data_IF_601966962071
#
_entry.id   IF_601966962071
#
_cell.length_a   1.000
_cell.length_b   1.000
_cell.length_c   1.000
_cell.angle_alpha   90.00
_cell.angle_beta   90.00
_cell.angle_gamma   90.00
#
_symmetry.space_group_name_H-M   'P 1'
#
loop_
_entity.id
_entity.type
_entity.pdbx_description
1 polymer ?
#
# COMPACT_ATOMS: atom_id res chain seq x y z
N UNK A 1 -1.38 -9.52 50.16
CA UNK A 1 -0.64 -8.48 49.46
C UNK A 1 -1.24 -8.94 48.08
N UNK A 2 -1.94 -7.33 47.41
CA UNK A 2 -2.93 -7.72 46.35
C UNK A 2 -2.19 -8.11 45.00
N UNK A 3 -2.89 -8.80 44.50
CA UNK A 3 -2.60 -9.40 43.26
C UNK A 3 -2.56 -7.85 42.35
N UNK A 4 -1.91 -7.41 42.47
CA UNK A 4 -2.45 -6.14 40.91
C UNK A 4 -2.07 -6.44 39.26
N UNK A 5 -3.66 -6.22 39.24
CA UNK A 5 -4.05 -7.17 38.05
C UNK A 5 -3.26 -6.10 36.68
N UNK A 6 -2.13 -5.95 36.38
CA UNK A 6 -1.15 -5.50 35.59
C UNK A 6 -1.97 -6.01 33.95
N UNK A 7 -2.70 -4.70 33.51
CA UNK A 7 -3.45 -4.59 32.29
C UNK A 7 -2.22 -4.50 30.92
N UNK A 8 -2.75 -4.54 30.24
CA UNK A 8 -2.61 -4.07 28.86
C UNK A 8 -2.03 -2.32 29.28
N UNK A 9 -1.48 -1.47 28.19
CA UNK A 9 -0.85 -0.13 28.46
C UNK A 9 -2.63 0.56 28.06
N UNK A 10 -2.99 1.71 28.60
CA UNK A 10 -3.36 2.32 28.21
C UNK A 10 -3.68 2.95 26.62
N UNK A 11 -2.69 3.35 26.28
CA UNK A 11 -2.01 3.79 24.99
C UNK A 11 -2.69 2.75 23.51
N UNK A 12 -1.99 1.30 24.11
CA UNK A 12 -2.67 0.12 23.29
C UNK A 12 -3.69 0.03 23.46
N UNK A 13 -4.05 -0.43 24.80
CA UNK A 13 -5.91 -0.20 24.72
C UNK A 13 -6.79 0.81 23.86
N UNK A 14 -6.25 1.87 23.99
CA UNK A 14 -7.13 3.33 23.07
C UNK A 14 -6.53 2.99 21.76
N UNK A 15 -5.27 2.82 21.46
CA UNK A 15 -5.06 2.36 20.02
C UNK A 15 -6.19 0.91 19.08
N UNK A 16 -6.24 -0.03 20.33
CA UNK A 16 -6.80 -1.06 19.38
C UNK A 16 -8.06 -0.63 19.23
N UNK A 17 -8.75 0.33 19.99
CA UNK A 17 -10.22 0.68 19.62
C UNK A 17 -10.53 1.87 18.80
N UNK A 18 -9.16 2.72 18.31
CA UNK A 18 -9.86 3.60 17.71
C UNK A 18 -10.43 3.70 16.79
N UNK A 19 -11.63 4.48 16.31
CA UNK A 19 -12.29 4.39 15.15
C UNK A 19 -11.32 5.71 13.91
N UNK A 20 -11.11 7.12 14.48
CA UNK A 20 -10.76 8.01 13.58
C UNK A 20 -9.19 7.43 13.16
N UNK A 21 -8.87 7.65 12.24
CA UNK A 21 -7.81 7.01 11.62
C UNK A 21 -6.46 8.38 11.38
N UNK A 22 -7.00 9.43 11.97
CA UNK A 22 -5.62 10.64 12.46
C UNK A 22 -5.62 10.43 14.07
N UNK A 23 -6.36 10.54 14.92
CA UNK A 23 -6.64 9.66 15.95
C UNK A 23 -5.55 8.19 16.25
N UNK A 24 -6.01 7.69 15.27
CA UNK A 24 -5.39 6.15 15.16
C UNK A 24 -3.66 6.69 14.87
N UNK A 25 -3.27 7.14 13.58
CA UNK A 25 -2.11 7.69 13.67
C UNK A 25 -1.29 8.40 15.34
N UNK A 26 -2.07 9.29 15.55
CA UNK A 26 -1.04 9.91 16.54
C UNK A 26 -1.37 9.05 18.01
N UNK A 27 -2.41 8.45 17.98
CA UNK A 27 -2.15 7.64 19.43
C UNK A 27 -0.56 6.25 19.16
N UNK A 28 -0.79 5.70 17.73
CA UNK A 28 0.11 4.83 17.15
C UNK A 28 1.56 5.67 17.09
N UNK A 29 1.98 6.55 16.75
CA UNK A 29 3.01 6.98 16.98
C UNK A 29 3.76 7.54 18.30
N UNK A 30 2.73 7.46 19.38
CA UNK A 30 2.96 7.95 20.91
C UNK A 30 3.64 6.19 21.40
N UNK A 31 3.17 5.33 21.20
CA UNK A 31 3.57 4.23 21.61
C UNK A 31 5.32 3.61 20.80
N UNK A 32 5.99 4.15 21.61
CA UNK A 32 7.35 4.17 21.59
C UNK A 32 7.89 2.71 22.12
N UNK A 33 7.21 2.16 23.30
CA UNK A 33 7.80 1.09 23.67
C UNK A 33 6.93 0.06 24.25
N UNK A 34 6.45 -1.15 23.31
CA UNK A 34 5.55 -1.78 24.02
C UNK A 34 6.04 -3.15 24.83
N UNK A 35 5.22 -3.46 25.68
CA UNK A 35 5.86 -3.92 27.09
C UNK A 35 5.42 -5.77 26.94
N UNK A 36 5.35 -6.68 27.96
CA UNK A 36 5.50 -8.05 27.51
C UNK A 36 4.28 -8.10 26.99
N UNK A 37 3.27 -7.39 27.50
CA UNK A 37 1.45 -7.78 28.45
C UNK A 37 0.63 -7.05 26.95
N UNK A 38 1.56 -6.27 26.18
CA UNK A 38 0.96 -5.63 25.39
C UNK A 38 1.34 -6.34 23.68
N UNK A 39 2.25 -6.76 23.38
CA UNK A 39 2.84 -7.51 22.85
C UNK A 39 1.91 -9.37 23.05
N UNK A 40 2.16 -9.40 24.00
CA UNK A 40 1.26 -10.99 24.27
C UNK A 40 -0.47 -10.08 23.53
N UNK A 41 -0.85 -8.98 23.58
CA UNK A 41 -2.34 -8.62 23.40
C UNK A 41 -2.30 -8.97 21.77
N UNK A 42 -1.13 -8.04 21.50
CA UNK A 42 -1.43 -8.02 19.96
C UNK A 42 -1.21 -9.14 19.11
N UNK A 43 -0.74 -9.93 19.73
CA UNK A 43 -0.48 -11.49 19.32
C UNK A 43 -1.39 -12.19 19.59
N UNK A 44 -1.80 -12.01 20.44
CA UNK A 44 -3.74 -12.88 20.59
C UNK A 44 -4.81 -11.85 19.24
N UNK A 45 -4.63 -10.62 19.63
CA UNK A 45 -5.69 -9.96 18.59
C UNK A 45 -5.13 -10.95 17.31
N UNK A 46 -4.27 -10.41 16.70
CA UNK A 46 -3.62 -11.02 15.19
C UNK A 46 -4.08 -12.61 14.86
N UNK A 47 -3.57 -13.65 16.13
CA UNK A 47 -4.14 -14.96 16.17
C UNK A 47 -5.66 -15.29 16.28
N UNK A 48 -6.24 -14.67 16.53
CA UNK A 48 -7.60 -14.67 16.39
C UNK A 48 -8.35 -13.94 15.31
N UNK A 49 -7.89 -13.00 14.60
CA UNK A 49 -8.21 -12.29 13.38
C UNK A 49 -9.52 -11.84 13.40
N UNK A 50 -10.76 -11.77 14.58
CA UNK A 50 -12.19 -11.53 14.56
C UNK A 50 -12.43 -10.32 15.19
N UNK A 51 -11.67 -9.30 15.52
CA UNK A 51 -12.05 -8.16 15.88
C UNK A 51 -11.46 -6.78 14.46
N UNK A 52 -12.43 -6.71 13.57
CA UNK A 52 -12.30 -5.59 12.46
C UNK A 52 -11.48 -4.48 13.04
N UNK A 53 -12.10 -3.81 13.94
CA UNK A 53 -11.05 -2.50 14.23
C UNK A 53 -10.04 -2.84 14.85
N UNK A 54 -9.25 -3.80 15.66
CA UNK A 54 -8.51 -3.96 16.55
C UNK A 54 -7.43 -4.50 15.37
N UNK A 55 -7.82 -5.58 14.55
CA UNK A 55 -7.42 -5.91 13.55
C UNK A 55 -6.31 -4.90 12.12
N UNK A 56 -7.26 -4.03 11.57
CA UNK A 56 -7.39 -2.98 10.61
C UNK A 56 -6.03 -2.11 11.51
N UNK A 57 -6.31 -1.80 12.44
CA UNK A 57 -5.71 -0.63 13.31
C UNK A 57 -4.19 -0.98 13.31
N UNK A 58 -3.59 -2.65 13.94
CA UNK A 58 -2.36 -3.13 13.65
C UNK A 58 -1.99 -3.45 12.03
N UNK A 59 -2.98 -3.40 11.27
CA UNK A 59 -2.01 -3.71 9.70
C UNK A 59 -2.31 -2.43 9.01
N UNK A 60 -3.06 -0.95 9.30
CA UNK A 60 -2.12 0.18 8.93
C UNK A 60 -1.01 0.48 9.49
N UNK A 61 -0.21 -0.30 10.96
CA UNK A 61 0.95 0.15 11.84
C UNK A 61 1.73 -0.96 11.88
N UNK A 62 1.60 -1.79 11.04
CA UNK A 62 2.99 -3.06 10.70
C UNK A 62 4.06 -3.09 11.92
N UNK A 63 4.41 -1.34 12.27
CA UNK A 63 5.88 -1.36 13.06
C UNK A 63 5.59 -1.66 14.29
N UNK A 64 4.19 -1.73 14.70
CA UNK A 64 4.08 -1.97 16.29
C UNK A 64 3.92 -3.80 16.33
N UNK A 65 3.75 -4.72 15.49
CA UNK A 65 3.70 -5.80 14.90
C UNK A 65 5.05 -6.74 15.22
N UNK A 66 4.43 -7.87 16.25
CA UNK A 66 6.33 -8.42 16.23
C UNK A 66 7.43 -8.68 15.00
N UNK A 67 8.11 -8.39 14.77
CA UNK A 67 8.92 -8.89 13.48
C UNK A 67 8.78 -10.67 13.28
N UNK A 68 8.44 -11.11 14.18
CA UNK A 68 8.34 -13.00 13.93
C UNK A 68 7.50 -13.18 13.27
N UNK A 69 6.53 -12.49 13.77
CA UNK A 69 5.42 -12.98 12.97
C UNK A 69 4.45 -11.51 12.34
N UNK A 70 5.18 -10.67 11.47
CA UNK A 70 4.89 -9.85 11.30
C UNK A 70 4.87 -9.89 9.50
N UNK A 71 5.82 -10.49 8.68
CA UNK A 71 5.19 -10.64 7.05
C UNK A 71 4.09 -11.95 7.05
N UNK A 72 3.58 -12.84 8.04
CA UNK A 72 2.99 -13.53 7.89
C UNK A 72 1.53 -12.95 8.02
N UNK A 73 1.06 -12.00 8.97
CA UNK A 73 0.09 -10.94 9.51
C UNK A 73 0.06 -10.20 8.10
N UNK A 74 1.48 -9.76 7.65
CA UNK A 74 0.49 -8.90 5.98
C UNK A 74 0.32 -9.68 4.98
N UNK A 75 0.72 -10.78 4.69
CA UNK A 75 0.58 -11.72 3.48
C UNK A 75 -0.92 -12.27 3.95
N UNK A 76 -1.04 -12.36 4.77
CA UNK A 76 -2.89 -13.05 5.38
C UNK A 76 -4.03 -11.38 5.11
N UNK A 77 -3.00 -10.30 5.81
CA UNK A 77 -4.22 -9.24 5.37
C UNK A 77 -4.27 -8.87 3.72
N UNK A 78 -3.37 -9.39 2.15
CA UNK A 78 -3.19 -8.41 1.76
C UNK A 78 -4.02 -9.42 1.12
N UNK A 79 -4.17 -10.90 1.40
CA UNK A 79 -4.87 -12.07 0.79
C UNK A 79 -6.15 -12.58 1.21
N UNK A 80 -6.66 -11.26 2.37
CA UNK A 80 -8.15 -11.47 3.23
C UNK A 80 -9.29 -11.51 1.97
N UNK A 81 -9.96 -12.18 1.97
CA UNK A 81 -10.95 -12.44 1.41
C UNK A 81 -12.18 -12.22 2.01
N UNK A 82 -12.69 -11.60 2.82
CA UNK A 82 -14.17 -11.72 3.60
C UNK A 82 -14.19 -10.39 4.53
N UNK A 83 -13.07 -9.44 4.17
CA UNK A 83 -12.89 -7.75 4.67
C UNK A 83 -11.86 -7.18 3.97
N UNK A 84 -12.89 -6.81 2.83
CA UNK A 84 -11.57 -5.92 1.91
C UNK A 84 -10.78 -4.80 2.88
N UNK A 85 -11.67 -4.31 3.83
CA UNK A 85 -11.04 -3.47 4.57
C UNK A 85 -9.34 -3.55 5.43
N UNK A 86 -9.42 -5.01 5.75
CA UNK A 86 -7.76 -5.40 6.16
C UNK A 86 -7.21 -5.25 4.79
N UNK A 87 -7.14 -5.48 3.90
CA UNK A 87 -6.33 -5.14 2.16
C UNK A 87 -6.30 -3.88 2.42
N UNK A 88 -7.48 -2.92 2.65
CA UNK A 88 -7.12 -1.47 2.04
C UNK A 88 -6.29 -1.13 3.43
N UNK A 89 -6.15 -1.32 5.01
CA UNK A 89 -5.75 -1.35 6.08
C UNK A 89 -4.05 -1.77 5.82
N UNK A 90 -3.63 -3.24 5.21
CA UNK A 90 -2.47 -3.79 5.39
C UNK A 90 -1.68 -3.05 4.01
N UNK A 91 -2.04 -3.12 2.56
CA UNK A 91 -1.86 -1.56 1.93
C UNK A 91 -1.37 -0.99 1.71
N UNK A 92 -1.96 0.18 2.78
CA UNK A 92 -1.56 1.76 3.57
C UNK A 92 -0.56 1.50 4.52
N UNK A 93 -0.80 0.37 5.37
CA UNK A 93 0.56 0.23 6.02
C UNK A 93 1.75 -0.34 6.03
N UNK A 94 1.77 -0.97 4.79
CA UNK A 94 2.98 -0.82 3.67
C UNK A 94 3.91 0.32 3.36
N UNK A 95 3.37 1.27 3.41
CA UNK A 95 4.06 3.00 3.55
C UNK A 95 4.67 3.17 4.71
N UNK A 96 4.01 2.40 5.61
CA UNK A 96 5.16 3.00 7.20
C UNK A 96 5.81 1.88 7.30
N UNK A 97 6.05 0.84 6.11
CA UNK A 97 7.78 0.01 6.83
C UNK A 97 8.31 0.17 5.68
N UNK A 98 9.97 0.10 6.04
CA UNK A 98 11.04 -0.31 4.95
C UNK A 98 10.74 -1.52 4.43
N UNK A 99 10.82 -1.59 3.39
CA UNK A 99 10.71 -2.92 2.67
C UNK A 99 12.38 -4.01 2.78
N UNK A 100 13.06 -3.27 2.98
CA UNK A 100 14.39 -3.93 3.29
C UNK A 100 14.37 -4.50 4.77
N UNK A 101 13.26 -4.85 5.83
CA UNK A 101 13.04 -5.26 6.70
C UNK A 101 12.27 -7.18 6.25
N UNK A 102 12.19 -6.95 5.47
CA UNK A 102 11.79 -8.52 4.85
C UNK A 102 12.83 -8.96 4.14
N UNK A 103 12.51 -10.14 3.90
CA UNK A 103 13.52 -11.63 3.43
C UNK A 103 13.15 -11.25 1.55
N UNK A 104 14.33 -11.15 0.99
CA UNK A 104 13.61 -11.53 -0.53
C UNK A 104 12.70 -12.03 -0.86
N UNK A 105 12.39 -13.59 -0.66
CA UNK A 105 10.64 -14.17 -0.60
C UNK A 105 9.92 -13.81 -0.09
N UNK A 106 9.48 -13.08 1.11
CA UNK A 106 8.87 -12.01 1.63
C UNK A 106 8.95 -11.25 0.64
N UNK A 107 9.48 -10.24 0.40
CA UNK A 107 9.19 -9.18 -0.51
C UNK A 107 8.86 -9.95 -1.92
N UNK A 108 8.98 -10.58 -2.58
CA UNK A 108 8.36 -11.11 -3.71
C UNK A 108 6.60 -12.02 -3.65
N UNK A 109 6.68 -12.57 -2.39
CA UNK A 109 5.53 -12.69 -2.05
C UNK A 109 4.11 -11.67 -1.85
N UNK A 110 4.72 -10.56 -1.24
CA UNK A 110 4.15 -9.06 -1.17
C UNK A 110 3.53 -8.26 -2.74
N UNK A 111 5.09 -8.44 -3.00
CA UNK A 111 5.05 -7.91 -4.89
C UNK A 111 3.93 -8.74 -5.29
N UNK A 112 3.99 -10.11 -5.22
CA UNK A 112 3.05 -10.75 -6.13
C UNK A 112 1.44 -10.43 -5.59
N UNK A 113 1.36 -10.36 -4.21
CA UNK A 113 -0.11 -9.88 -3.66
C UNK A 113 -0.43 -8.46 -4.12
N UNK A 114 0.10 -7.39 -4.12
CA UNK A 114 0.16 -6.08 -4.48
C UNK A 114 -0.49 -6.36 -6.56
N UNK A 115 0.35 -6.72 -6.38
CA UNK A 115 0.10 -7.22 -8.37
C UNK A 115 -1.33 -7.66 -8.38
N UNK A 116 -1.55 -8.68 -7.58
CA UNK A 116 -2.91 -9.11 -7.69
C UNK A 116 -4.13 -8.44 -7.08
N UNK A 117 -3.67 -7.34 -6.62
CA UNK A 117 -4.51 -6.60 -6.09
C UNK A 117 -4.82 -5.01 -6.83
N UNK A 118 -3.91 -5.32 -7.30
CA UNK A 118 -3.89 -4.03 -8.52
C UNK A 118 -4.68 -4.50 -9.80
N UNK A 119 -4.81 -5.64 -10.19
CA UNK A 119 -6.04 -6.35 -11.21
C UNK A 119 -6.71 -6.28 -11.19
N UNK A 120 -7.23 -6.46 -9.87
CA UNK A 120 -8.91 -7.26 -9.03
C UNK A 120 -9.74 -6.33 -8.58
N UNK A 121 -8.95 -5.36 -8.02
CA UNK A 121 -9.59 -4.55 -6.95
C UNK A 121 -9.48 -3.06 -7.80
N UNK A 122 -10.54 -2.12 -7.39
CA UNK A 122 -10.88 -0.69 -7.50
C UNK A 122 -10.54 0.12 -6.80
N UNK A 123 -10.86 1.70 -6.81
CA UNK A 123 -10.86 2.43 -5.96
C UNK A 123 -9.85 2.84 -4.87
N UNK A 124 -10.47 2.94 -3.68
CA UNK A 124 -9.35 3.41 -2.70
C UNK A 124 -8.27 2.22 -2.56
N UNK A 125 -8.76 0.76 -2.56
CA UNK A 125 -7.70 -0.16 -2.42
C UNK A 125 -6.47 0.11 -3.88
N UNK A 126 -7.11 -0.16 -4.81
CA UNK A 126 -6.23 0.06 -6.14
C UNK A 126 -5.09 1.60 -5.95
N UNK A 127 -5.82 2.23 -5.35
CA UNK A 127 -5.45 3.81 -6.08
C UNK A 127 -3.79 3.72 -4.49
N UNK A 128 -4.37 2.93 -3.32
CA UNK A 128 -3.19 2.96 -2.50
C UNK A 128 -2.32 2.10 -2.72
N UNK A 129 -2.64 0.58 -3.23
CA UNK A 129 -1.84 -0.25 -3.40
C UNK A 129 -0.96 0.49 -5.02
N UNK A 130 -1.25 1.07 -5.89
CA UNK A 130 -0.59 1.49 -6.97
C UNK A 130 0.65 2.73 -6.11
N UNK A 131 1.03 3.19 -5.63
CA UNK A 131 1.48 3.60 -4.16
C UNK A 131 2.51 2.71 -3.72
N UNK A 132 1.94 1.84 -2.73
CA UNK A 132 2.75 0.86 -1.76
C UNK A 132 3.48 -0.11 -2.56
N UNK A 133 2.98 -0.54 -3.88
CA UNK A 133 3.83 -1.25 -4.72
C UNK A 133 5.33 -1.11 -4.86
N UNK A 134 5.89 0.55 -5.09
CA UNK A 134 6.67 1.03 -5.70
C UNK A 134 8.46 0.24 -4.57
N UNK A 135 8.19 0.22 -3.38
CA UNK A 135 9.49 0.05 -3.25
C UNK A 135 9.21 -1.57 -3.03
N UNK A 136 8.79 -2.44 -4.05
CA UNK A 136 8.76 -3.49 -4.22
C UNK A 136 9.15 -3.96 -5.54
N UNK A 137 8.73 -3.11 -6.82
CA UNK A 137 9.09 -3.34 -8.11
C UNK A 137 10.07 -2.38 -8.59
N UNK A 138 10.64 -3.10 -9.64
CA UNK A 138 11.59 -2.59 -10.60
C UNK A 138 11.83 -2.23 -11.77
N UNK A 139 12.83 -1.72 -12.69
CA UNK A 139 12.50 -1.49 -13.90
C UNK A 139 12.18 -2.43 -14.85
N UNK A 140 12.84 -4.13 -14.30
CA UNK A 140 12.52 -5.09 -14.79
C UNK A 140 10.73 -5.67 -14.81
N UNK A 141 9.85 -5.06 -13.93
CA UNK A 141 8.79 -5.53 -13.93
C UNK A 141 7.69 -4.35 -14.62
N UNK A 142 7.99 -3.23 -15.48
CA UNK A 142 7.59 -2.52 -16.24
C UNK A 142 6.87 -2.64 -17.24
N UNK A 143 6.89 -4.46 -18.09
CA UNK A 143 6.32 -4.63 -18.83
C UNK A 143 4.52 -5.07 -17.99
N UNK A 144 4.96 -5.62 -17.05
CA UNK A 144 3.89 -5.96 -16.21
C UNK A 144 2.79 -4.38 -15.50
N UNK A 145 3.58 -3.60 -15.40
CA UNK A 145 3.19 -2.20 -14.99
C UNK A 145 2.35 -1.56 -15.90
N UNK A 146 3.11 -1.68 -17.43
CA UNK A 146 2.72 -1.41 -18.83
C UNK A 146 0.78 -1.96 -18.58
N UNK A 147 0.67 -2.60 -18.70
CA UNK A 147 -0.95 -3.30 -18.50
C UNK A 147 -1.63 -3.12 -17.49
N UNK A 148 -1.60 -2.35 -16.71
CA UNK A 148 -1.81 -1.37 -15.65
C UNK A 148 -2.44 -0.47 -15.80
N UNK A 149 -2.24 0.36 -17.10
CA UNK A 149 -2.58 1.60 -17.61
C UNK A 149 -4.03 1.52 -18.63
N UNK A 150 -4.56 -0.10 -18.32
CA UNK A 150 -5.51 -0.48 -19.02
C UNK A 150 -6.62 -0.61 -17.61
N UNK A 151 -6.40 0.21 -16.59
CA UNK A 151 -6.95 -0.12 -15.36
C UNK A 151 -7.98 1.07 -15.15
N UNK A 152 -9.42 0.29 -14.70
CA UNK A 152 -10.57 1.27 -14.72
C UNK A 152 -10.71 2.60 -13.72
N UNK A 153 -9.79 2.43 -12.93
CA UNK A 153 -9.34 3.59 -11.75
C UNK A 153 -8.19 4.69 -12.43
N UNK A 154 -8.56 5.56 -12.34
CA UNK A 154 -7.92 6.66 -13.41
C UNK A 154 -6.61 6.84 -12.24
N UNK A 155 -7.09 7.23 -10.86
CA UNK A 155 -5.52 7.35 -10.03
C UNK A 155 -4.67 6.07 -10.15
N UNK A 156 -5.06 4.90 -10.00
CA UNK A 156 -4.46 3.89 -10.12
C UNK A 156 -3.44 4.35 -11.51
N UNK A 157 -4.18 4.45 -12.86
CA UNK A 157 -3.50 4.54 -14.17
C UNK A 157 -2.23 5.97 -13.99
N UNK A 158 -2.36 6.92 -13.39
CA UNK A 158 -1.97 7.94 -13.01
C UNK A 158 -0.70 7.32 -11.65
N UNK A 159 -0.47 6.60 -11.29
CA UNK A 159 0.26 6.66 -10.42
C UNK A 159 1.31 5.06 -10.85
N UNK A 160 0.24 4.28 -11.52
CA UNK A 160 1.30 3.66 -12.30
C UNK A 160 2.50 3.80 -13.41
N UNK A 161 1.53 5.29 -14.02
CA UNK A 161 2.51 5.46 -15.35
C UNK A 161 3.66 6.80 -14.96
N UNK A 162 3.59 7.25 -13.91
CA UNK A 162 4.29 7.91 -12.90
C UNK A 162 5.53 7.38 -12.51
N UNK A 163 5.16 5.85 -11.98
CA UNK A 163 6.25 5.09 -11.84
C UNK A 163 6.77 4.61 -12.67
N UNK A 164 6.61 4.06 -13.98
CA UNK A 164 6.51 3.86 -15.63
C UNK A 164 7.71 5.07 -15.77
N UNK A 165 7.42 5.65 -16.12
CA UNK A 165 8.20 7.36 -16.66
C UNK A 165 9.61 7.00 -15.67
N UNK A 166 9.47 7.28 -14.65
CA UNK A 166 10.81 6.74 -13.91
C UNK A 166 11.72 5.77 -13.88
N UNK A 167 11.00 4.85 -13.70
CA UNK A 167 11.54 3.69 -13.67
C UNK A 167 12.12 3.37 -15.25
N UNK A 168 11.79 3.85 -16.37
CA UNK A 168 12.19 3.91 -17.86
C UNK A 168 13.05 4.90 -18.02
N UNK A 169 13.01 6.06 -17.22
CA UNK A 169 13.83 7.32 -17.72
C UNK A 169 15.30 6.86 -18.33
N UNK A 170 16.69 5.96 -17.51
CA UNK A 170 17.65 5.57 -18.09
C UNK A 170 17.48 4.94 -19.20
N UNK A 171 17.09 4.20 -19.77
CA UNK A 171 16.50 3.62 -20.77
C UNK A 171 16.12 4.33 -21.72
N UNK A 172 15.21 5.42 -21.77
CA UNK A 172 15.33 6.90 -22.69
C UNK A 172 14.12 6.93 -23.69
N UNK A 173 13.45 7.32 -24.13
CA UNK A 173 11.89 7.55 -24.35
C UNK A 173 11.51 6.73 -25.33
N UNK A 174 12.26 5.92 -26.41
CA UNK A 174 11.86 5.02 -27.77
C UNK A 174 11.74 3.69 -26.58
N UNK A 175 12.75 3.37 -25.96
CA UNK A 175 12.17 2.02 -25.18
C UNK A 175 10.87 1.99 -23.87
N UNK A 176 10.25 2.85 -23.47
CA UNK A 176 9.15 2.91 -23.25
C UNK A 176 7.72 3.16 -24.26
N UNK A 177 8.27 3.85 -25.41
CA UNK A 177 7.28 3.46 -26.74
C UNK A 177 7.00 2.32 -27.12
N UNK A 178 8.25 1.66 -27.77
CA UNK A 178 7.97 0.43 -27.73
C UNK A 178 7.86 -0.58 -26.49
N UNK A 179 7.95 -0.43 -25.43
CA UNK A 179 7.52 -1.12 -24.42
C UNK A 179 5.79 -1.23 -24.44
N UNK A 180 5.08 0.18 -24.40
CA UNK A 180 3.73 0.56 -24.66
C UNK A 180 3.04 0.11 -25.84
N UNK A 181 3.69 -0.27 -26.92
CA UNK A 181 3.39 -0.57 -28.49
C UNK A 181 3.56 -2.23 -28.41
N UNK A 182 4.18 -3.03 -27.39
CA UNK A 182 4.27 -4.30 -27.27
C UNK A 182 3.43 -4.72 -25.69
N UNK A 183 2.72 -4.08 -25.19
CA UNK A 183 2.03 -4.26 -23.83
C UNK A 183 0.28 -4.65 -23.81
N UNK A 184 -0.21 -5.08 -25.18
CA UNK A 184 -1.05 -5.54 -25.45
C UNK A 184 -2.60 -4.85 -25.34
N UNK A 185 -2.19 -3.41 -24.61
CA UNK A 185 -3.50 -2.57 -24.53
C UNK A 185 -4.04 -1.43 -25.57
N UNK A 186 -5.41 -1.08 -24.94
CA UNK A 186 -6.16 -0.44 -26.10
C UNK A 186 -5.43 0.78 -26.54
N UNK A 187 -5.72 0.73 -28.01
CA UNK A 187 -4.55 2.01 -28.56
C UNK A 187 -4.91 3.42 -28.31
N UNK A 188 -5.82 3.34 -27.62
CA UNK A 188 -6.38 5.17 -26.95
C UNK A 188 -5.65 4.99 -25.87
N UNK A 189 -5.06 4.17 -25.04
CA UNK A 189 -4.65 4.06 -24.13
C UNK A 189 -2.87 4.15 -23.90
N UNK A 190 -2.53 3.24 -25.20
CA UNK A 190 -1.41 3.87 -25.62
C UNK A 190 -1.15 5.21 -25.97
N UNK A 191 -1.67 5.69 -27.13
CA UNK A 191 -1.40 7.05 -27.74
C UNK A 191 -1.37 8.07 -26.04
N UNK A 192 -2.70 8.14 -24.94
CA UNK A 192 -2.36 8.56 -23.82
C UNK A 192 -1.20 8.63 -23.20
N UNK A 193 -0.47 7.24 -22.65
CA UNK A 193 0.81 7.11 -22.46
C UNK A 193 1.69 7.48 -22.87
N UNK A 194 1.76 7.61 -24.34
CA UNK A 194 2.70 8.21 -24.76
C UNK A 194 3.33 9.61 -25.24
N UNK A 195 1.68 10.13 -25.43
CA UNK A 195 1.45 11.95 -24.52
C UNK A 195 1.86 12.43 -23.66
N UNK A 196 1.23 11.24 -22.66
CA UNK A 196 1.97 11.90 -21.40
C UNK A 196 3.46 11.86 -21.24
N UNK A 197 4.51 11.23 -22.03
CA UNK A 197 5.63 10.92 -22.05
C UNK A 197 6.44 12.24 -22.36
N UNK A 198 5.64 12.42 -23.65
CA UNK A 198 6.40 13.70 -24.07
C UNK A 198 5.97 15.30 -23.40
N UNK A 199 4.82 14.75 -22.70
CA UNK A 199 4.56 16.29 -21.77
C UNK A 199 5.67 16.35 -20.80
N UNK A 200 5.80 15.03 -19.80
CA UNK A 200 6.86 14.97 -18.99
C UNK A 200 8.61 15.19 -19.88
N UNK A 201 8.46 14.75 -20.70
CA UNK A 201 9.67 15.51 -21.40
C UNK A 201 9.83 16.91 -21.98
N UNK A 202 8.90 17.74 -22.13
CA UNK A 202 8.84 19.01 -22.75
C UNK A 202 9.25 19.73 -21.15
N UNK A 203 8.57 19.40 -20.16
CA UNK A 203 8.33 20.08 -19.12
C UNK A 203 9.65 19.89 -18.16
N UNK A 204 10.55 18.98 -18.74
CA UNK A 204 11.73 18.33 -17.77
C UNK A 204 13.08 19.51 -18.81
N UNK A 205 12.56 19.63 -20.02
CA UNK A 205 13.57 20.28 -20.82
C UNK A 205 13.31 22.09 -20.24
N UNK A 206 12.31 22.37 -19.97
CA UNK A 206 11.96 23.80 -19.65
C UNK A 206 12.63 24.13 -18.47
N UNK A 207 12.65 22.81 -17.55
CA UNK A 207 13.15 22.68 -16.01
C UNK A 207 12.25 23.39 -15.18
N UNK A 208 10.76 22.78 -15.86
CA UNK A 208 9.67 23.17 -14.87
C UNK A 208 9.30 21.98 -14.04
N UNK A 209 8.68 22.38 -12.57
CA UNK A 209 8.57 21.44 -11.92
C UNK A 209 7.20 20.91 -12.07
N UNK A 210 7.66 19.24 -12.56
CA UNK A 210 6.75 18.42 -12.96
C UNK A 210 6.07 17.86 -12.02
N UNK A 211 5.11 18.08 -11.59
CA UNK A 211 3.74 17.26 -10.58
C UNK A 211 3.57 16.50 -11.05
N UNK A 212 3.56 15.97 -12.81
CA UNK A 212 2.89 14.62 -13.41
C UNK A 212 4.04 13.72 -12.62
N UNK A 213 5.15 13.44 -11.99
CA UNK A 213 5.69 12.30 -11.27
C UNK A 213 5.70 12.04 -10.24
N UNK A 214 4.40 12.80 -9.45
CA UNK A 214 4.19 12.48 -8.37
C UNK A 214 2.52 11.78 -8.04
N UNK A 215 2.60 10.72 -7.30
CA UNK A 215 1.42 9.98 -6.96
C UNK A 215 0.07 10.49 -7.07
N UNK A 216 -0.99 10.33 -6.99
CA UNK A 216 -2.28 10.92 -6.35
C UNK A 216 -2.46 9.92 -5.03
N UNK A 217 -2.62 10.99 -3.49
CA UNK A 217 -3.03 10.38 -2.80
C UNK A 217 -4.66 10.18 -2.43
N UNK A 218 -5.22 9.14 -2.71
CA UNK A 218 -6.72 9.05 -2.27
C UNK A 218 -7.34 9.04 -0.48
N UNK A 219 -7.65 9.68 -0.32
CA UNK A 219 -8.36 9.59 1.07
C UNK A 219 -8.69 8.16 1.37
N UNK A 220 -8.27 7.55 2.57
CA UNK A 220 -8.45 6.45 3.37
C UNK A 220 -9.72 6.69 4.27
N UNK A 221 -10.92 6.06 4.06
CA UNK A 221 -11.99 5.91 5.08
C UNK A 221 -11.68 5.40 6.12
N UNK A 222 -12.63 6.11 7.17
CA UNK A 222 -12.49 4.94 8.41
C UNK A 222 -13.57 3.92 8.19
N UNK A 223 -13.07 2.91 9.10
CA UNK A 223 -13.93 1.41 9.07
C UNK A 223 -15.57 1.45 8.93
N UNK A 224 -16.16 2.38 9.87
CA UNK A 224 -17.18 2.59 10.17
C UNK A 224 -17.88 3.14 8.22
N UNK A 225 -16.81 4.02 8.07
CA UNK A 225 -17.60 4.93 7.04
C UNK A 225 -17.36 3.81 5.88
N UNK A 226 -16.24 3.20 5.32
CA UNK A 226 -15.58 2.12 4.42
C UNK A 226 -17.02 0.91 4.11
N UNK A 227 -17.33 0.62 5.31
CA UNK A 227 -18.71 -0.78 5.57
C UNK A 227 -20.05 -0.12 5.07
N UNK A 228 -20.41 1.39 4.71
CA UNK A 228 -21.51 1.83 4.26
C UNK A 228 -21.38 1.59 3.03
N UNK A 229 -20.29 2.14 1.84
CA UNK A 229 -19.92 2.15 0.46
C UNK A 229 -19.64 0.60 0.36
N UNK A 230 -19.51 -0.41 0.58
CA UNK A 230 -18.80 -1.66 0.68
C UNK A 230 -19.59 -2.81 1.30
#
# INVERSE_FOLDING_TARGET
MGVFSIRISRDLKAFLKEEDLNDLTKIGSNIKQLNRKDIKKIRSTLQKWNSPQAVSNLLFHPSLIPGDIRASCILKGLREKKNSYYILATVVGLQGINSTEFSEEERDDIKKSLIFILKTSGGVISARASISISDYISSEDAFTMFKLLDHPDDTTKHNILCWLIRAMEDKGPDAFISMVRSSCMPEDVQEEAIEKLHEYLRQKEAGEYNLFTMPLYVNIPNLREYCKDH
#
